data_IF_224423399009
#
_entry.id   IF_224423399009
#
_cell.length_a   1.000
_cell.length_b   1.000
_cell.length_c   1.000
_cell.angle_alpha   90.00
_cell.angle_beta   90.00
_cell.angle_gamma   90.00
#
_symmetry.space_group_name_H-M   'P 1'
#
loop_
_entity.id
_entity.type
_entity.pdbx_description
1 polymer ?
#
# COMPACT_ATOMS: atom_id res chain seq x y z
N UNK A 1 22.95 9.29 -4.73
CA UNK A 1 22.03 9.26 -5.28
C UNK A 1 20.93 9.82 -4.63
N UNK A 2 19.95 10.69 -4.86
CA UNK A 2 18.88 11.42 -4.28
C UNK A 2 18.01 11.18 -4.56
N UNK A 3 17.07 10.63 -4.14
CA UNK A 3 15.62 9.64 -4.24
C UNK A 3 14.50 11.10 -4.10
N UNK A 4 13.80 11.38 -5.12
CA UNK A 4 12.67 12.19 -5.62
C UNK A 4 11.44 11.78 -4.86
N UNK A 5 10.47 12.22 -3.66
CA UNK A 5 9.30 11.77 -3.82
C UNK A 5 8.11 12.92 -3.59
N UNK A 6 7.16 12.87 -4.90
CA UNK A 6 5.80 13.52 -4.91
C UNK A 6 5.12 13.48 -3.76
N UNK A 7 4.55 14.45 -3.09
CA UNK A 7 3.51 14.56 -2.20
C UNK A 7 2.67 15.46 -2.42
N UNK A 8 1.42 14.27 -2.78
CA UNK A 8 0.28 14.94 -2.37
C UNK A 8 -0.62 15.71 -1.44
N UNK A 9 0.00 17.66 -1.53
CA UNK A 9 0.00 18.09 -0.13
C UNK A 9 -2.09 18.54 0.83
N UNK A 10 -2.49 18.19 -0.51
CA UNK A 10 -3.66 18.57 -0.30
C UNK A 10 -4.55 17.42 0.19
N UNK A 11 -4.29 16.10 -0.03
CA UNK A 11 -5.24 14.98 0.30
C UNK A 11 -5.13 15.00 2.19
N UNK A 12 -5.78 14.07 2.41
CA UNK A 12 -6.11 13.57 3.75
C UNK A 12 -7.39 14.99 4.31
N UNK A 13 -7.62 14.65 5.89
CA UNK A 13 -8.72 15.38 6.52
C UNK A 13 -8.15 16.45 6.91
N UNK A 14 -7.03 16.75 7.23
CA UNK A 14 -6.60 18.02 7.78
C UNK A 14 -5.40 18.76 6.38
N UNK A 15 -5.18 17.95 5.21
CA UNK A 15 -4.24 18.42 4.20
C UNK A 15 -3.14 18.88 4.21
N UNK A 16 -2.82 20.45 3.95
CA UNK A 16 -1.36 20.57 3.76
C UNK A 16 -0.91 21.18 5.51
N UNK A 17 -1.46 21.57 6.21
CA UNK A 17 -1.48 21.36 7.78
C UNK A 17 -1.22 20.36 8.34
N UNK A 18 -1.09 19.27 8.00
CA UNK A 18 0.20 17.83 8.47
C UNK A 18 0.78 17.71 7.05
N UNK A 19 0.74 17.60 6.22
CA UNK A 19 1.54 16.73 5.40
C UNK A 19 2.89 17.88 4.82
N UNK A 20 2.35 19.04 5.05
CA UNK A 20 3.71 20.22 4.53
C UNK A 20 4.97 20.31 5.91
N UNK A 21 4.28 20.53 6.89
CA UNK A 21 5.10 20.03 8.18
C UNK A 21 5.78 18.25 8.41
N UNK A 22 5.32 17.39 8.06
CA UNK A 22 6.01 16.57 8.16
C UNK A 22 6.95 16.35 6.25
N UNK A 23 6.72 17.33 5.70
CA UNK A 23 7.52 17.12 4.25
C UNK A 23 8.95 17.83 4.94
N UNK A 24 8.49 18.71 5.12
CA UNK A 24 9.83 19.93 5.99
C UNK A 24 10.29 19.43 7.10
N UNK A 25 9.74 18.16 7.82
CA UNK A 25 10.68 17.26 9.20
C UNK A 25 11.34 16.56 8.40
N UNK A 26 11.15 15.83 7.42
CA UNK A 26 11.58 14.28 6.76
C UNK A 26 12.72 14.99 6.16
N UNK A 27 12.42 16.11 4.98
CA UNK A 27 13.60 16.91 4.09
C UNK A 27 14.53 17.41 5.29
N UNK A 28 14.45 17.97 6.19
CA UNK A 28 15.48 18.39 7.54
C UNK A 28 16.24 17.47 8.04
N UNK A 29 15.61 15.86 8.17
CA UNK A 29 16.84 15.19 8.59
C UNK A 29 16.88 13.39 7.85
N UNK A 30 16.69 14.15 6.24
CA UNK A 30 17.43 13.03 5.83
C UNK A 30 17.74 13.88 4.33
N UNK A 31 19.03 13.44 4.59
CA UNK A 31 20.41 14.19 3.19
C UNK A 31 19.77 13.86 2.03
N UNK A 32 19.45 13.08 1.92
CA UNK A 32 19.55 12.07 0.49
C UNK A 32 17.89 12.26 -0.35
N UNK A 33 16.85 12.56 0.59
CA UNK A 33 15.59 12.57 0.19
C UNK A 33 15.50 14.58 -0.48
N UNK A 34 14.25 14.28 -1.71
CA UNK A 34 14.27 15.53 -2.05
C UNK A 34 12.92 15.54 -2.22
N UNK A 35 11.74 16.11 -1.66
CA UNK A 35 10.97 16.40 -1.74
C UNK A 35 10.29 16.93 -2.73
N UNK A 36 8.83 16.90 -3.68
CA UNK A 36 8.17 17.48 -4.72
C UNK A 36 6.80 17.77 -3.99
N UNK A 37 6.33 19.25 -3.65
CA UNK A 37 5.27 19.62 -2.88
C UNK A 37 4.30 20.01 -3.57
N UNK A 38 2.77 18.60 -3.88
CA UNK A 38 2.54 19.13 -5.06
C UNK A 38 0.80 19.66 -4.71
N UNK A 39 0.44 20.54 -5.32
CA UNK A 39 -1.24 21.38 -4.94
C UNK A 39 -1.47 22.81 -5.19
N UNK A 40 -2.30 23.28 -4.26
CA UNK A 40 -2.64 24.67 -4.65
C UNK A 40 -1.49 25.39 -3.82
N UNK A 41 -0.19 25.95 -5.23
CA UNK A 41 0.84 26.81 -4.71
C UNK A 41 0.77 27.80 -3.81
N UNK A 42 -0.35 28.33 -4.26
CA UNK A 42 -0.47 29.98 -2.00
C UNK A 42 -0.69 29.02 -1.48
N UNK A 43 -1.31 28.34 -1.11
CA UNK A 43 -1.81 27.47 0.23
C UNK A 43 0.21 26.72 0.42
N UNK A 44 0.15 26.05 -0.45
CA UNK A 44 1.69 25.69 0.11
C UNK A 44 2.87 26.53 0.92
N UNK A 45 2.97 27.91 -0.25
CA UNK A 45 3.71 28.77 -0.32
C UNK A 45 3.58 29.36 1.58
N UNK A 46 2.17 29.46 1.66
CA UNK A 46 1.60 30.50 2.72
C UNK A 46 2.46 29.05 4.34
N UNK A 47 2.35 27.65 4.01
CA UNK A 47 2.52 27.08 4.91
C UNK A 47 4.19 26.90 5.32
N UNK A 48 4.48 26.86 4.11
CA UNK A 48 5.95 26.88 4.37
C UNK A 48 6.52 28.09 4.84
N UNK A 49 6.28 29.14 4.63
CA UNK A 49 6.15 30.28 5.30
C UNK A 49 6.08 30.49 7.00
N UNK A 50 5.11 29.89 7.25
CA UNK A 50 4.79 29.41 8.58
C UNK A 50 5.66 29.24 9.32
N UNK A 51 6.25 27.73 8.53
CA UNK A 51 7.74 27.05 9.45
C UNK A 51 8.89 27.91 8.35
N UNK A 52 9.30 29.27 8.05
CA UNK A 52 10.11 29.37 7.62
C UNK A 52 10.94 28.32 6.73
N UNK A 53 10.70 27.78 6.26
CA UNK A 53 10.99 26.91 5.21
C UNK A 53 10.92 26.94 3.62
N UNK A 54 10.55 28.51 3.81
CA UNK A 54 9.91 28.78 1.74
C UNK A 54 11.63 28.65 0.78
N UNK A 55 12.29 28.73 1.24
CA UNK A 55 13.89 28.81 0.81
C UNK A 55 14.83 27.04 1.02
N UNK A 56 13.99 26.21 1.56
CA UNK A 56 14.53 24.72 1.50
C UNK A 56 15.13 24.51 0.55
N UNK A 57 16.11 24.25 0.44
CA UNK A 57 17.05 23.53 -0.74
C UNK A 57 16.44 22.55 -1.56
N UNK A 58 16.19 21.34 -0.81
CA UNK A 58 15.58 20.17 -1.00
C UNK A 58 13.73 20.06 -1.18
N UNK A 59 13.14 21.07 -0.98
CA UNK A 59 11.90 21.46 -0.91
C UNK A 59 11.36 22.03 -2.93
N UNK A 60 10.77 21.32 -3.73
CA UNK A 60 9.89 22.61 -4.59
C UNK A 60 8.89 22.31 -5.10
N UNK A 61 8.40 22.91 -5.24
CA UNK A 61 6.37 23.56 -5.17
C UNK A 61 6.11 22.89 -6.89
N UNK A 62 5.16 21.94 -7.10
CA UNK A 62 4.51 21.82 -8.36
C UNK A 62 2.90 22.08 -8.42
N UNK A 63 2.77 23.51 -8.84
CA UNK A 63 0.96 23.78 -8.92
C UNK A 63 0.30 22.46 -9.57
N UNK A 64 -1.33 22.49 -8.62
CA UNK A 64 -1.89 21.97 -9.29
C UNK A 64 -3.11 22.57 -8.78
N UNK A 65 -4.23 22.57 -10.15
CA UNK A 65 -5.10 23.67 -9.72
C UNK A 65 -6.48 23.10 -9.09
N UNK A 66 -6.81 21.52 -8.92
CA UNK A 66 -7.44 20.91 -8.47
C UNK A 66 -7.75 20.31 -7.25
N UNK A 67 -8.46 19.79 -6.73
CA UNK A 67 -8.28 19.02 -5.30
C UNK A 67 -9.57 17.48 -5.73
N UNK A 68 -8.85 16.36 -5.07
CA UNK A 68 -9.97 15.69 -5.05
C UNK A 68 -10.34 15.40 -3.60
N UNK A 69 -11.71 15.72 -2.97
CA UNK A 69 -12.23 15.78 -1.52
C UNK A 69 -12.55 14.69 -1.16
N UNK A 70 -12.57 14.24 -0.02
CA UNK A 70 -12.75 12.67 0.63
C UNK A 70 -13.98 12.14 -0.01
N UNK A 71 -14.85 12.97 0.38
CA UNK A 71 -15.85 12.43 -0.85
C UNK A 71 -16.45 12.17 -1.87
N UNK A 72 -15.74 12.71 -2.70
CA UNK A 72 -15.73 12.76 -4.07
C UNK A 72 -15.61 11.15 -4.49
N UNK A 73 -16.45 10.61 -5.67
CA UNK A 73 -16.59 9.80 -6.41
C UNK A 73 -15.81 9.48 -7.36
N UNK A 74 -14.94 7.97 -7.22
CA UNK A 74 -14.06 8.00 -7.88
C UNK A 74 -13.75 8.04 -9.53
N UNK A 75 -14.68 7.99 -10.11
CA UNK A 75 -15.05 8.74 -11.43
C UNK A 75 -14.57 10.01 -11.39
N UNK A 76 -15.47 11.11 -10.55
CA UNK A 76 -15.16 12.57 -10.78
C UNK A 76 -13.29 12.66 -10.53
N UNK A 77 -12.93 11.84 -9.85
CA UNK A 77 -11.34 12.18 -9.48
C UNK A 77 -10.47 11.81 -10.88
N UNK A 78 -11.04 10.16 -11.37
CA UNK A 78 -10.16 9.77 -12.38
C UNK A 78 -10.61 10.87 -13.99
N UNK A 79 -11.81 10.89 -14.06
CA UNK A 79 -12.42 11.69 -15.51
C UNK A 79 -12.65 13.27 -15.37
N UNK A 80 -12.70 13.88 -14.34
CA UNK A 80 -12.59 15.45 -14.28
C UNK A 80 -11.66 15.92 -13.65
N UNK A 81 -11.27 15.63 -12.96
CA UNK A 81 -10.30 16.26 -11.68
C UNK A 81 -8.66 16.12 -12.34
N UNK A 82 -8.00 16.39 -13.30
CA UNK A 82 -7.03 16.08 -14.47
C UNK A 82 -6.04 16.83 -14.21
N UNK A 83 -6.20 17.83 -13.54
CA UNK A 83 -5.07 18.76 -12.66
C UNK A 83 -5.16 18.91 -11.25
N UNK A 84 -5.87 17.65 -10.09
CA UNK A 84 -5.52 17.67 -9.29
C UNK A 84 -4.25 16.97 -8.28
N UNK A 85 -3.85 17.93 -7.20
CA UNK A 85 -2.71 17.33 -6.92
C UNK A 85 -2.45 16.02 -6.76
N UNK A 86 -3.38 15.29 -6.33
CA UNK A 86 -3.26 13.90 -6.25
C UNK A 86 -2.90 13.10 -7.95
N UNK A 87 -3.68 13.66 -8.70
CA UNK A 87 -3.62 12.99 -10.06
C UNK A 87 -1.53 13.52 -10.48
N UNK A 88 -1.74 14.94 -10.45
CA UNK A 88 -0.19 15.46 -11.01
C UNK A 88 1.09 15.00 -10.32
N UNK A 89 0.58 14.69 -8.94
CA UNK A 89 1.59 13.91 -8.00
C UNK A 89 2.19 12.25 -8.85
N UNK A 90 0.69 11.94 -9.14
CA UNK A 90 1.47 10.21 -9.46
C UNK A 90 1.46 10.00 -10.90
N UNK A 91 1.68 11.13 -11.67
CA UNK A 91 2.14 12.05 -13.14
C UNK A 91 3.35 11.95 -12.87
N UNK A 92 4.10 12.47 -11.68
CA UNK A 92 5.61 13.13 -11.84
C UNK A 92 6.27 11.46 -11.19
N UNK A 93 5.93 10.61 -10.93
CA UNK A 93 6.62 9.50 -10.89
C UNK A 93 6.41 8.81 -12.34
N UNK A 94 4.69 8.49 -12.96
CA UNK A 94 5.27 8.48 -14.41
C UNK A 94 6.21 9.02 -15.66
N UNK A 95 6.22 9.98 -15.39
CA UNK A 95 7.45 10.72 -16.38
C UNK A 95 8.67 10.74 -15.41
N UNK A 96 9.11 9.59 -14.34
CA UNK A 96 10.25 9.40 -14.26
C UNK A 96 10.70 11.15 -13.38
N UNK A 97 10.07 12.02 -12.94
CA UNK A 97 10.58 12.79 -11.97
C UNK A 97 10.55 13.32 -10.59
N UNK A 98 9.89 11.77 -10.35
CA UNK A 98 9.48 11.32 -8.84
C UNK A 98 9.82 9.90 -9.10
N UNK A 99 10.76 9.19 -7.58
CA UNK A 99 10.82 7.96 -7.45
C UNK A 99 9.55 6.84 -6.79
N UNK A 100 8.77 7.87 -5.97
CA UNK A 100 7.87 7.71 -5.44
C UNK A 100 6.62 8.27 -4.83
N UNK A 101 5.33 8.22 -4.63
CA UNK A 101 4.59 9.52 -4.59
C UNK A 101 3.52 9.24 -3.49
N UNK A 102 3.43 9.95 -2.22
CA UNK A 102 2.80 9.47 -1.10
C UNK A 102 1.45 10.49 -0.93
N UNK A 103 0.43 9.99 -0.75
CA UNK A 103 -0.65 10.78 -0.40
C UNK A 103 -1.72 10.40 0.66
N UNK A 104 -2.13 11.28 1.86
CA UNK A 104 -3.04 11.35 2.27
C UNK A 104 -4.89 10.86 1.61
N UNK A 105 -4.93 11.36 0.61
CA UNK A 105 -5.71 11.52 -0.09
C UNK A 105 -7.06 10.26 0.27
N UNK A 106 -8.31 10.05 -0.73
CA UNK A 106 -9.44 9.48 -0.71
C UNK A 106 -8.87 8.30 -1.26
N UNK A 107 -8.76 6.76 -0.58
CA UNK A 107 -7.85 5.38 -1.37
C UNK A 107 -8.59 5.23 -2.52
N UNK A 108 -9.92 5.05 -2.24
CA UNK A 108 -10.32 4.70 -3.82
C UNK A 108 -9.92 5.42 -5.13
N UNK A 109 -9.87 6.87 -4.96
CA UNK A 109 -9.31 7.41 -5.67
C UNK A 109 -8.04 7.37 -6.24
N UNK A 110 -7.16 7.20 -5.07
CA UNK A 110 -5.81 7.50 -5.20
C UNK A 110 -5.57 6.48 -5.93
N UNK A 111 -5.80 4.91 -5.95
CA UNK A 111 -5.82 3.62 -5.98
C UNK A 111 -6.53 3.75 -7.78
N UNK A 112 -7.36 4.07 -8.17
CA UNK A 112 -8.33 4.30 -9.30
C UNK A 112 -7.07 4.99 -10.38
N UNK A 113 -6.43 6.24 -10.06
CA UNK A 113 -5.37 7.62 -10.05
C UNK A 113 -4.38 6.71 -10.55
N UNK A 114 -3.93 5.89 -9.58
CA UNK A 114 -2.27 5.12 -9.79
C UNK A 114 -2.47 3.82 -10.57
N UNK A 115 -3.59 3.13 -10.85
CA UNK A 115 -3.89 2.42 -11.78
C UNK A 115 -3.71 2.55 -12.79
N UNK A 116 -4.72 3.82 -13.32
CA UNK A 116 -4.77 4.44 -14.27
C UNK A 116 -3.53 4.85 -15.08
N UNK A 117 -3.03 5.90 -14.32
CA UNK A 117 -1.40 6.53 -14.88
C UNK A 117 -0.82 5.36 -14.75
N UNK A 118 -0.09 4.78 -14.08
CA UNK A 118 1.08 3.80 -14.07
C UNK A 118 1.01 2.63 -14.71
N UNK A 119 -0.02 2.13 -14.59
CA UNK A 119 -0.47 0.55 -14.86
C UNK A 119 -0.34 -0.33 -14.02
N UNK A 120 -0.35 -1.87 -14.14
CA UNK A 120 -0.52 -2.74 -13.63
C UNK A 120 1.17 -3.60 -13.76
N UNK A 121 1.91 -3.95 -13.14
CA UNK A 121 2.83 -4.89 -13.73
C UNK A 121 2.27 -5.86 -14.54
N UNK A 122 2.89 -6.35 -15.25
CA UNK A 122 2.66 -7.56 -16.63
C UNK A 122 2.18 -8.50 -15.54
N UNK A 123 1.40 -9.34 -15.97
CA UNK A 123 0.62 -10.61 -15.31
C UNK A 123 -0.20 -10.14 -13.77
N UNK A 124 0.09 -8.89 -13.28
CA UNK A 124 -1.11 -8.58 -12.21
C UNK A 124 -2.28 -7.75 -12.81
N UNK A 125 -3.51 -8.27 -12.55
CA UNK A 125 -4.85 -8.04 -12.74
C UNK A 125 -5.22 -6.44 -12.03
N UNK A 126 -4.69 -6.84 -10.61
CA UNK A 126 -5.04 -5.64 -9.62
C UNK A 126 -4.17 -5.33 -8.77
N UNK A 127 -3.96 -4.08 -8.84
CA UNK A 127 -2.76 -3.69 -7.46
C UNK A 127 -3.83 -4.18 -6.24
N UNK A 128 -2.75 -4.55 -5.13
CA UNK A 128 -3.51 -4.82 -3.48
C UNK A 128 -2.41 -3.79 -2.80
N UNK A 129 -3.35 -3.42 -1.80
CA UNK A 129 -3.02 -2.88 -0.33
C UNK A 129 -1.69 -3.69 0.73
N UNK A 130 -1.02 -3.26 0.39
CA UNK A 130 -0.20 -3.95 1.49
C UNK A 130 0.47 -3.20 2.88
N UNK A 131 0.63 -3.89 3.69
CA UNK A 131 0.78 -3.41 5.41
C UNK A 131 2.05 -4.56 5.97
N UNK A 132 2.63 -4.32 6.39
CA UNK A 132 3.43 -4.58 7.72
C UNK A 132 2.92 -4.42 9.08
N UNK A 133 1.76 -5.34 9.44
CA UNK A 133 1.47 -5.58 10.96
C UNK A 133 2.41 -5.72 11.81
N UNK A 134 2.86 -5.24 13.11
CA UNK A 134 3.52 -6.05 14.05
C UNK A 134 2.78 -7.14 14.43
N UNK A 135 3.71 -7.69 15.47
CA UNK A 135 3.94 -9.39 15.60
C UNK A 135 4.73 -9.62 16.77
N UNK A 136 4.64 -10.88 17.20
CA UNK A 136 5.65 -10.93 18.76
C UNK A 136 7.08 -11.16 18.23
N UNK A 137 7.29 -11.49 16.77
CA UNK A 137 8.83 -11.58 16.27
C UNK A 137 9.61 -10.55 16.23
N UNK A 138 10.51 -10.68 15.67
CA UNK A 138 11.31 -9.08 15.19
C UNK A 138 10.88 -8.97 13.90
N UNK A 139 10.74 -9.67 12.57
CA UNK A 139 10.33 -8.88 11.95
C UNK A 139 8.11 -8.84 10.92
N UNK A 140 7.79 -8.12 10.55
CA UNK A 140 6.15 -7.74 10.57
C UNK A 140 5.84 -8.95 10.07
N UNK A 141 4.44 -9.28 10.42
CA UNK A 141 3.59 -9.51 9.01
C UNK A 141 3.03 -8.84 8.30
N UNK A 142 3.25 -9.15 7.03
CA UNK A 142 2.79 -8.64 5.39
C UNK A 142 1.53 -8.75 5.40
N UNK A 143 0.38 -8.32 5.61
CA UNK A 143 -0.84 -8.36 4.92
C UNK A 143 -1.28 -7.62 3.94
N UNK A 144 -1.88 -9.06 2.87
CA UNK A 144 -2.53 -8.12 1.67
C UNK A 144 -4.18 -8.89 1.40
N UNK A 145 -4.99 -7.99 0.95
CA UNK A 145 -4.97 -7.03 0.40
C UNK A 145 -6.22 -6.63 2.19
N UNK A 146 -5.80 -5.69 2.21
CA UNK A 146 -6.54 -4.16 3.25
C UNK A 146 -7.21 -3.23 2.76
N UNK A 147 -8.27 -2.98 1.59
CA UNK A 147 -8.88 -2.33 1.12
C UNK A 147 -9.04 -1.73 -0.11
N UNK A 148 -7.82 -1.83 -1.17
CA UNK A 148 -8.20 -1.59 -2.40
C UNK A 148 -8.89 -2.83 -3.22
N UNK A 149 -9.42 -3.75 -2.91
CA UNK A 149 -10.29 -4.86 -4.02
C UNK A 149 -11.31 -5.38 -2.55
N UNK A 150 -12.60 -4.91 -2.61
CA UNK A 150 -13.93 -5.20 -2.02
C UNK A 150 -14.22 -6.75 -2.56
N UNK A 151 -14.23 -7.16 -3.42
CA UNK A 151 -15.25 -8.28 -4.08
C UNK A 151 -13.66 -8.91 -4.66
N UNK A 152 -13.17 -10.19 -4.56
CA UNK A 152 -11.94 -10.68 -5.04
C UNK A 152 -12.90 -12.19 -5.71
N UNK A 153 -11.88 -12.62 -6.79
CA UNK A 153 -12.21 -14.13 -6.89
C UNK A 153 -10.84 -14.96 -6.75
N UNK A 154 -10.70 -16.20 -6.84
CA UNK A 154 -9.35 -17.10 -6.15
C UNK A 154 -8.71 -16.30 -7.01
N UNK A 155 -8.27 -16.11 -8.12
CA UNK A 155 -7.20 -15.87 -9.12
C UNK A 155 -6.55 -14.26 -8.52
N UNK A 156 -7.01 -13.88 -8.10
CA UNK A 156 -6.83 -12.65 -6.70
C UNK A 156 -6.19 -12.94 -5.78
N UNK A 157 -6.84 -13.32 -5.20
CA UNK A 157 -6.09 -13.80 -3.92
C UNK A 157 -4.49 -14.45 -3.96
N UNK A 158 -4.85 -15.55 -4.67
CA UNK A 158 -3.16 -16.03 -5.85
C UNK A 158 -2.49 -15.22 -6.07
N UNK A 159 -3.45 -14.05 -6.95
CA UNK A 159 -2.15 -13.03 -6.88
C UNK A 159 -1.94 -12.08 -5.96
N UNK A 160 -2.18 -12.11 -5.39
CA UNK A 160 -1.49 -11.30 -3.74
C UNK A 160 -0.98 -12.04 -3.01
N UNK A 161 -1.25 -13.54 -3.17
CA UNK A 161 0.12 -14.06 -2.45
C UNK A 161 1.80 -14.17 -3.35
N UNK A 162 1.78 -14.15 -4.52
CA UNK A 162 2.41 -14.38 -5.24
C UNK A 162 3.35 -13.03 -5.03
N UNK A 163 2.39 -11.67 -4.96
CA UNK A 163 3.12 -10.67 -4.85
C UNK A 163 3.36 -10.21 -3.62
N UNK A 164 2.74 -10.42 -2.63
CA UNK A 164 3.07 -10.23 -1.11
C UNK A 164 4.78 -11.03 -0.86
N UNK A 165 4.83 -12.26 -1.84
CA UNK A 165 6.32 -13.64 -1.53
C UNK A 165 6.90 -12.81 -2.39
N UNK A 166 6.98 -12.01 -3.32
CA UNK A 166 8.15 -11.22 -4.30
C UNK A 166 8.21 -9.64 -2.92
N UNK A 167 7.58 -9.06 -2.57
CA UNK A 167 7.50 -7.94 -2.09
C UNK A 167 8.59 -8.52 -0.57
N UNK A 168 8.14 -9.41 0.31
CA UNK A 168 9.13 -10.15 1.70
C UNK A 168 10.56 -10.36 0.95
N UNK A 169 10.19 -11.51 -0.19
CA UNK A 169 11.73 -11.82 -0.68
C UNK A 169 13.09 -10.69 -0.82
N UNK A 170 11.90 -9.69 -1.35
CA UNK A 170 13.13 -8.26 -1.82
C UNK A 170 13.02 -7.39 -0.51
N UNK A 171 12.04 -7.50 0.25
CA UNK A 171 12.51 -6.53 1.45
C UNK A 171 13.64 -7.41 2.80
N UNK A 172 13.26 -8.76 2.92
CA UNK A 172 13.69 -9.14 3.90
C UNK A 172 15.52 -10.21 3.18
N UNK A 173 15.15 -9.90 2.38
CA UNK A 173 16.53 -11.29 1.69
C UNK A 173 15.87 -12.75 1.48
N UNK A 174 14.33 -12.55 1.73
CA UNK A 174 14.41 -14.10 2.17
C UNK A 174 13.38 -14.95 0.74
N UNK A 175 14.58 -15.62 0.49
CA UNK A 175 14.31 -16.04 -0.80
C UNK A 175 12.60 -17.09 -0.82
N UNK A 176 12.07 -17.69 0.05
CA UNK A 176 11.02 -18.36 0.10
C UNK A 176 10.09 -18.13 1.56
N UNK A 177 9.64 -16.85 1.42
CA UNK A 177 8.56 -16.56 2.90
C UNK A 177 7.67 -17.00 2.53
N UNK A 178 7.03 -17.55 3.44
CA UNK A 178 5.85 -18.05 4.30
C UNK A 178 4.68 -17.53 3.91
N UNK A 179 3.94 -18.09 3.19
CA UNK A 179 2.17 -17.72 2.99
C UNK A 179 1.04 -18.19 3.31
N UNK A 180 0.27 -17.23 4.46
CA UNK A 180 -1.00 -17.83 4.97
C UNK A 180 -1.98 -17.32 4.36
N UNK A 181 -3.49 -18.10 4.19
CA UNK A 181 -4.36 -18.26 3.57
C UNK A 181 -5.41 -17.51 4.64
N UNK A 182 -5.36 -16.40 5.21
CA UNK A 182 -6.89 -15.95 6.11
C UNK A 182 -7.62 -16.60 6.21
N UNK A 183 -8.31 -17.32 7.10
CA UNK A 183 -9.64 -18.53 6.95
C UNK A 183 -10.26 -18.00 8.46
N UNK A 184 -11.44 -18.74 8.62
CA UNK A 184 -11.92 -18.71 9.83
C UNK A 184 -11.48 -20.15 10.76
N UNK A 185 -10.28 -21.04 10.49
CA UNK A 185 -10.22 -22.08 10.86
C UNK A 185 -8.87 -22.71 10.28
N UNK A 186 -8.42 -23.30 10.62
CA UNK A 186 -7.13 -23.81 10.13
C UNK A 186 -7.18 -24.92 9.04
N UNK A 187 -8.35 -25.73 9.03
CA UNK A 187 -8.81 -27.01 8.44
C UNK A 187 -9.14 -26.75 6.87
N UNK A 188 -8.62 -27.27 5.99
CA UNK A 188 -8.79 -27.33 4.81
C UNK A 188 -10.26 -27.11 4.22
N UNK A 189 -11.24 -27.49 5.00
CA UNK A 189 -12.68 -27.44 4.72
C UNK A 189 -12.98 -26.70 4.68
N UNK A 190 -12.41 -25.52 5.84
CA UNK A 190 -12.99 -24.13 6.59
C UNK A 190 -13.01 -23.18 5.35
N UNK A 191 -13.94 -21.50 5.36
CA UNK A 191 -13.91 -20.57 4.83
C UNK A 191 -14.81 -20.43 3.66
N UNK A 192 -14.71 -19.64 3.02
CA UNK A 192 -16.28 -19.05 1.84
C UNK A 192 -15.54 -20.36 0.61
N UNK A 193 -16.33 -20.36 -0.48
CA UNK A 193 -15.91 -20.82 -1.83
C UNK A 193 -14.44 -20.16 -2.23
N UNK A 194 -14.46 -18.77 -2.20
CA UNK A 194 -13.09 -18.25 -3.05
C UNK A 194 -11.84 -18.67 -2.32
N UNK A 195 -12.06 -18.57 -0.96
CA UNK A 195 -10.82 -19.01 -0.04
C UNK A 195 -10.60 -20.36 -0.54
N UNK A 196 -11.62 -21.34 -0.15
CA UNK A 196 -10.87 -22.75 -0.42
C UNK A 196 -10.42 -22.84 -2.33
N UNK A 197 -11.33 -22.57 -2.97
CA UNK A 197 -10.52 -22.47 -4.42
C UNK A 197 -9.00 -21.81 -4.39
N UNK A 198 -8.78 -20.67 -3.52
CA UNK A 198 -7.96 -19.75 -3.57
C UNK A 198 -6.22 -20.74 -2.93
N UNK A 199 -6.54 -21.73 -2.25
CA UNK A 199 -5.77 -22.62 -1.35
C UNK A 199 -5.72 -23.81 -2.12
N UNK A 200 -6.58 -24.59 -2.83
CA UNK A 200 -6.03 -25.11 -4.21
C UNK A 200 -5.21 -24.58 -5.28
N UNK A 201 -5.28 -23.70 -5.22
CA UNK A 201 -4.14 -22.82 -6.52
C UNK A 201 -3.05 -23.22 -5.80
N UNK A 202 -3.24 -22.19 -4.90
CA UNK A 202 -1.75 -22.00 -3.69
C UNK A 202 -0.96 -23.53 -3.59
N UNK A 203 -1.71 -24.59 -3.41
CA UNK A 203 -1.08 -25.59 -2.72
C UNK A 203 -0.33 -26.17 -3.75
N UNK A 204 -1.22 -26.25 -5.64
CA UNK A 204 -0.20 -26.29 -6.87
C UNK A 204 0.89 -25.92 -6.57
N UNK A 205 0.96 -24.79 -6.68
CA UNK A 205 2.15 -24.11 -6.56
C UNK A 205 2.98 -23.82 -5.36
N UNK A 206 2.88 -24.56 -4.46
CA UNK A 206 3.90 -25.06 -3.55
C UNK A 206 4.30 -26.14 -3.68
N UNK A 207 3.53 -27.27 -4.56
CA UNK A 207 3.83 -28.67 -5.03
C UNK A 207 4.93 -28.43 -6.24
N UNK A 208 4.47 -27.20 -6.66
CA UNK A 208 5.67 -26.80 -7.71
C UNK A 208 7.46 -26.16 -7.13
N UNK A 209 6.75 -25.81 -6.18
CA UNK A 209 8.11 -25.41 -5.33
C UNK A 209 8.30 -23.74 -5.99
N UNK A 210 6.87 -23.55 -6.52
CA UNK A 210 6.49 -21.64 -6.62
C UNK A 210 7.03 -21.13 -5.65
N UNK A 211 5.97 -20.90 -4.43
CA UNK A 211 5.68 -20.64 -3.07
C UNK A 211 5.46 -21.82 -2.26
N UNK A 212 6.06 -20.85 -0.89
CA UNK A 212 6.12 -21.56 0.31
C UNK A 212 4.69 -21.22 1.34
N UNK A 213 3.72 -21.96 0.48
CA UNK A 213 2.33 -21.99 1.13
C UNK A 213 2.27 -22.78 2.41
N UNK A 214 2.00 -21.37 3.81
CA UNK A 214 2.00 -22.75 4.60
C UNK A 214 0.25 -23.30 4.82
N UNK A 215 -0.59 -23.28 4.38
CA UNK A 215 -1.67 -23.06 4.73
C UNK A 215 -2.89 -22.44 5.28
N UNK A 216 -4.11 -22.35 5.44
CA UNK A 216 -4.55 -21.55 5.76
C UNK A 216 -4.30 -20.88 7.75
N UNK A 217 -4.60 -19.59 7.84
CA UNK A 217 -4.34 -18.99 9.00
C UNK A 217 -5.26 -18.31 9.63
N UNK A 218 -5.33 -18.29 11.20
CA UNK A 218 -6.52 -17.03 11.74
C UNK A 218 -5.85 -16.14 12.15
N UNK A 219 -6.86 -15.25 12.63
CA UNK A 219 -6.73 -13.69 13.00
C UNK A 219 -5.53 -13.55 14.39
N UNK A 220 -5.44 -14.69 14.65
CA UNK A 220 -4.13 -14.41 15.99
C UNK A 220 -2.98 -14.63 15.37
N UNK A 221 -2.79 -15.46 14.25
CA UNK A 221 -1.61 -15.99 13.61
C UNK A 221 -1.04 -14.41 13.27
N UNK A 222 -1.31 -13.49 12.49
CA UNK A 222 -1.36 -12.45 12.34
C UNK A 222 -0.47 -11.21 13.38
N UNK A 223 -0.62 -11.65 14.57
CA UNK A 223 0.30 -11.21 16.05
C UNK A 223 0.83 -12.32 16.21
N UNK A 224 1.18 -13.37 16.27
CA UNK A 224 2.21 -14.41 16.45
C UNK A 224 3.48 -14.64 15.48
N UNK A 225 3.38 -14.37 14.15
CA UNK A 225 4.12 -14.26 13.50
C UNK A 225 4.36 -15.55 12.64
N UNK A 226 3.34 -16.32 12.69
CA UNK A 226 3.40 -17.54 12.07
C UNK A 226 3.47 -17.91 10.72
N UNK A 227 3.47 -16.82 9.86
CA UNK A 227 3.74 -16.47 8.54
C UNK A 227 3.60 -15.00 8.53
N UNK A 228 4.95 -15.06 7.16
CA UNK A 228 5.62 -13.84 6.94
C UNK A 228 4.42 -13.01 6.10
N UNK A 229 3.67 -13.54 4.99
CA UNK A 229 2.72 -12.97 4.53
C UNK A 229 0.99 -13.50 4.92
N UNK A 230 0.26 -12.71 4.97
CA UNK A 230 -1.08 -13.36 4.90
C UNK A 230 -2.00 -12.61 3.96
N UNK A 231 -3.07 -13.42 3.53
CA UNK A 231 -3.61 -12.56 2.14
C UNK A 231 -5.12 -13.11 2.41
N UNK A 232 -5.65 -11.93 2.13
CA UNK A 232 -7.27 -12.07 2.20
C UNK A 232 -8.00 -11.32 1.17
N UNK A 233 -9.18 -11.13 0.80
CA UNK A 233 -9.84 -9.84 0.24
C UNK A 233 -9.75 -8.74 1.08
N UNK A 234 -10.07 -7.35 0.03
CA UNK A 234 -9.67 -6.10 1.04
C UNK A 234 -10.64 -5.94 1.86
N UNK A 235 -11.90 -6.53 2.01
CA UNK A 235 -12.88 -5.98 2.86
C UNK A 235 -12.46 -6.51 4.20
N UNK A 236 -12.23 -7.82 4.37
CA UNK A 236 -11.71 -8.76 5.44
C UNK A 236 -10.55 -7.71 5.43
N UNK A 237 -9.58 -7.67 5.25
CA UNK A 237 -8.32 -7.40 5.37
C UNK A 237 -8.44 -5.93 6.02
N UNK A 238 -9.30 -4.86 5.67
CA UNK A 238 -9.32 -3.58 6.34
C UNK A 238 -10.45 -3.87 7.63
N UNK A 239 -11.54 -4.54 7.61
CA UNK A 239 -11.53 -4.39 9.07
C UNK A 239 -11.05 -5.46 9.62
N UNK A 240 -9.73 -6.35 9.28
CA UNK A 240 -8.84 -6.75 10.34
C UNK A 240 -8.00 -5.50 11.11
N UNK A 241 -7.84 -4.50 10.15
CA UNK A 241 -6.57 -3.75 9.95
C UNK A 241 -7.10 -2.63 11.14
N UNK A 242 -8.40 -2.17 10.94
CA UNK A 242 -9.10 -0.77 11.70
C UNK A 242 -9.51 -1.52 13.11
N UNK A 243 -9.78 -2.98 12.93
CA UNK A 243 -10.33 -3.44 14.47
C UNK A 243 -8.84 -3.31 15.04
N UNK A 244 -7.75 -3.95 14.26
CA UNK A 244 -6.62 -3.90 15.20
C UNK A 244 -5.82 -2.27 15.50
N UNK A 245 -5.84 -1.47 15.02
CA UNK A 245 -5.72 -0.38 15.12
C UNK A 245 -6.33 0.43 15.83
N UNK A 246 -7.79 0.07 16.13
CA UNK A 246 -8.48 0.26 16.66
C UNK A 246 -8.43 -0.46 18.54
N UNK A 247 -7.62 -1.50 18.34
CA UNK A 247 -8.03 -2.21 19.71
C UNK A 247 -5.81 -1.49 20.42
N UNK A 248 -5.64 -1.27 19.36
CA UNK A 248 -4.31 -0.48 19.80
C UNK A 248 -4.28 0.81 20.24
N UNK A 249 -5.21 1.79 20.13
CA UNK A 249 -5.42 2.77 20.64
C UNK A 249 -6.20 2.65 22.19
N UNK A 250 -7.53 1.98 21.92
CA UNK A 250 -7.79 1.47 23.71
C UNK A 250 -7.10 1.35 24.13
N UNK A 251 -5.81 0.33 24.27
CA UNK A 251 -5.07 0.20 25.29
C UNK A 251 -4.64 0.95 25.69
N UNK A 252 -3.58 1.63 24.48
CA UNK A 252 -3.13 2.98 24.63
C UNK A 252 -3.66 3.82 25.73
N UNK A 253 -5.14 3.99 25.51
CA UNK A 253 -5.94 4.89 26.61
C UNK A 253 -6.32 4.29 28.19
N UNK A 254 -6.53 2.60 27.88
CA UNK A 254 -6.64 1.84 29.26
C UNK A 254 -5.28 2.27 29.91
N UNK A 255 -4.07 2.23 29.53
CA UNK A 255 -2.49 2.06 30.12
C UNK A 255 -2.14 3.33 31.04
N UNK A 256 -2.80 4.33 29.93
CA UNK A 256 -2.73 5.80 30.51
C UNK A 256 -3.45 6.05 31.39
N UNK A 257 -4.53 5.65 31.75
CA UNK A 257 -5.37 5.79 32.46
C UNK A 257 -5.35 5.19 33.82
N UNK A 258 -4.80 4.44 33.56
CA UNK A 258 -4.37 3.35 34.95
C UNK A 258 -3.36 3.55 35.53
N UNK A 259 -2.09 4.07 34.88
CA UNK A 259 -0.90 4.17 35.24
C UNK A 259 -1.28 5.98 36.13
N UNK A 260 -2.04 6.50 35.53
CA UNK A 260 -2.48 7.63 36.87
C UNK A 260 -3.33 7.88 37.53
N UNK A 261 -3.81 7.05 37.90
CA UNK A 261 -5.18 6.48 38.90
C UNK A 261 -4.97 7.04 40.14
N UNK A 262 -3.40 6.14 40.61
CA UNK A 262 -3.21 7.31 41.36
C UNK A 262 -1.66 7.26 41.87
N UNK A 263 -1.23 8.10 42.75
CA UNK A 263 0.25 8.41 43.48
C UNK A 263 1.53 7.25 42.74
N UNK A 264 0.88 5.80 43.94
CA UNK A 264 1.55 4.63 43.78
C UNK A 264 1.99 4.05 42.19
N UNK A 265 0.95 3.87 41.24
CA UNK A 265 1.08 4.03 40.12
C UNK A 265 1.86 5.04 39.45
N UNK A 266 1.87 6.24 39.28
CA UNK A 266 2.53 7.02 38.93
C UNK A 266 4.20 6.48 38.89
N UNK A 267 4.42 6.58 40.90
CA UNK A 267 5.22 6.61 40.28
C UNK A 267 5.99 4.66 39.61
N UNK A 268 5.56 4.01 40.32
CA UNK A 268 5.27 2.46 39.12
C UNK A 268 5.69 3.31 37.88
N UNK A 269 4.79 4.19 37.16
CA UNK A 269 5.23 4.47 35.45
C UNK A 269 6.36 4.95 35.52
N UNK A 270 7.00 6.02 36.36
CA UNK A 270 8.70 6.44 36.51
C UNK A 270 9.07 5.61 36.36
N UNK A 271 9.12 4.48 37.72
CA UNK A 271 10.27 3.28 37.39
C UNK A 271 10.35 2.54 35.98
N UNK A 272 8.84 1.99 35.47
CA UNK A 272 8.99 1.65 33.93
C UNK A 272 8.97 2.22 32.66
N UNK A 273 9.02 3.60 33.20
CA UNK A 273 9.58 4.48 31.79
C UNK A 273 10.20 3.95 30.63
N UNK A 274 11.03 3.55 30.96
CA UNK A 274 11.75 3.10 29.45
C UNK A 274 11.06 1.41 29.52
N UNK A 275 10.60 0.54 29.93
CA UNK A 275 9.70 -0.33 29.22
C UNK A 275 8.13 0.17 28.51
N UNK A 276 7.69 0.82 29.01
CA UNK A 276 6.42 1.89 28.62
C UNK A 276 6.79 2.71 27.38
N UNK A 277 7.85 3.55 27.21
CA UNK A 277 8.48 4.12 26.11
C UNK A 277 8.61 3.05 24.94
N UNK A 278 9.19 1.54 25.30
CA UNK A 278 9.57 0.58 24.29
C UNK A 278 8.18 0.53 23.78
N UNK A 279 6.99 -0.22 24.74
CA UNK A 279 5.85 -0.80 24.31
C UNK A 279 5.23 0.14 23.53
N UNK A 280 5.03 1.66 23.83
CA UNK A 280 4.65 2.49 23.57
C UNK A 280 4.79 2.77 21.91
N UNK A 281 6.27 2.77 21.74
CA UNK A 281 6.77 2.57 20.19
C UNK A 281 6.78 1.43 19.24
N UNK A 282 6.38 0.45 19.99
CA UNK A 282 6.15 -0.90 19.17
C UNK A 282 4.72 -0.99 18.58
N UNK A 283 3.78 -0.48 19.81
CA UNK A 283 2.34 -0.33 19.83
C UNK A 283 1.64 0.73 18.78
N UNK A 284 2.51 1.50 18.47
CA UNK A 284 2.24 3.09 17.70
C UNK A 284 1.97 2.59 16.20
N UNK A 285 0.28 2.87 15.77
CA UNK A 285 0.11 2.42 14.49
C UNK A 285 0.47 3.60 14.01
N UNK A 286 0.92 4.62 13.79
CA UNK A 286 1.43 5.99 13.54
C UNK A 286 2.61 5.82 12.42
N UNK A 287 3.63 4.79 13.40
CA UNK A 287 5.05 4.59 12.97
C UNK A 287 5.08 3.13 11.99
N UNK A 288 3.53 2.72 11.39
CA UNK A 288 3.44 1.70 10.58
C UNK A 288 2.14 2.38 9.37
N UNK A 289 2.24 3.60 9.42
CA UNK A 289 1.59 4.72 8.30
C UNK A 289 2.46 4.33 7.12
N UNK A 290 1.99 4.41 6.00
CA UNK A 290 1.74 4.31 4.15
C UNK A 290 1.94 3.23 3.93
N UNK A 291 0.79 2.93 3.58
CA UNK A 291 0.70 1.58 2.73
C UNK A 291 0.62 1.43 1.03
N UNK A 292 1.50 0.46 0.96
CA UNK A 292 1.75 0.37 -0.53
C UNK A 292 1.04 0.06 -1.63
N UNK A 293 0.73 0.12 -2.30
CA UNK A 293 0.29 -0.11 -3.64
C UNK A 293 0.91 -1.13 -4.44
N UNK A 294 0.77 -2.27 -3.99
CA UNK A 294 1.61 -3.50 -4.44
C UNK A 294 0.95 -3.73 -6.03
N UNK A 295 2.14 -4.07 -6.91
CA UNK A 295 1.47 -4.61 -8.33
C UNK A 295 1.14 -3.20 -9.50
N UNK A 296 1.87 -2.10 -8.82
CA UNK A 296 1.67 -0.85 -10.16
C UNK A 296 2.94 -0.84 -10.63
N UNK A 297 3.25 -0.29 -11.73
CA UNK A 297 4.41 -0.44 -12.66
C UNK A 297 5.05 1.34 -11.98
N UNK A 298 4.79 1.86 -10.89
CA UNK A 298 5.58 2.97 -9.99
C UNK A 298 4.89 2.69 -8.47
N UNK A 299 5.70 3.37 -7.70
CA UNK A 299 5.54 3.43 -6.06
C UNK A 299 4.76 4.60 -5.76
N UNK A 300 3.58 3.88 -4.67
CA UNK A 300 2.79 5.00 -4.69
C UNK A 300 2.48 4.09 -3.13
N UNK A 301 2.30 5.43 -1.93
CA UNK A 301 2.17 5.28 -0.73
C UNK A 301 1.06 5.88 -0.18
N UNK A 302 -0.01 5.56 0.46
CA UNK A 302 -0.99 6.07 0.90
C UNK A 302 -0.59 5.91 2.84
N UNK A 303 -1.01 7.31 3.02
CA UNK A 303 -0.80 7.56 4.24
C UNK A 303 -2.49 7.71 4.85
N UNK A 304 -2.74 6.80 6.01
CA UNK A 304 -4.19 7.36 7.05
C UNK A 304 -4.42 8.60 6.50
N UNK A 305 -5.67 9.10 6.35
CA UNK A 305 -6.34 10.15 5.69
C UNK A 305 -6.26 11.32 7.31
N UNK A 306 -6.67 10.70 8.78
CA UNK A 306 -6.97 11.67 9.96
C UNK A 306 -5.34 11.37 10.46
N UNK A 307 -4.20 11.14 9.74
CA UNK A 307 -3.24 11.01 10.77
C UNK A 307 -2.19 12.33 10.92
N UNK A 308 -1.44 12.63 12.06
CA UNK A 308 -0.60 14.10 12.40
C UNK A 308 0.39 13.89 11.21
N UNK A 309 1.13 15.01 11.31
CA UNK A 309 2.12 15.45 10.93
C UNK A 309 3.38 14.07 11.36
N UNK A 310 3.36 13.32 12.49
CA UNK A 310 4.94 12.45 13.06
C UNK A 310 4.77 11.45 12.20
N UNK A 311 3.07 10.88 11.92
CA UNK A 311 2.96 9.24 11.36
C UNK A 311 2.69 10.04 9.63
N UNK A 312 2.21 10.75 9.31
CA UNK A 312 2.68 11.56 8.09
C UNK A 312 4.15 11.14 7.46
N UNK A 313 5.06 11.94 8.45
CA UNK A 313 5.99 11.83 7.95
C UNK A 313 6.84 10.25 7.85
N UNK A 314 6.20 9.13 8.63
CA UNK A 314 6.62 7.67 8.67
C UNK A 314 6.10 6.67 7.44
N UNK A 315 5.30 7.74 6.55
CA UNK A 315 4.76 7.43 5.13
C UNK A 315 5.65 8.27 4.15
N UNK A 316 6.28 9.01 4.49
CA UNK A 316 7.41 9.98 3.43
C UNK A 316 8.60 8.70 3.65
N UNK A 317 9.19 8.24 4.96
CA UNK A 317 10.04 7.72 5.01
C UNK A 317 9.96 6.32 4.61
N UNK A 318 8.82 5.04 4.58
CA UNK A 318 8.72 4.40 3.50
C UNK A 318 9.12 4.35 1.90
N UNK A 319 8.37 5.50 1.77
CA UNK A 319 8.12 6.11 0.30
C UNK A 319 9.86 5.64 0.05
N UNK A 320 10.25 6.64 0.51
CA UNK A 320 12.40 6.71 0.42
C UNK A 320 12.75 5.43 0.72
N UNK A 321 12.14 4.60 1.88
CA UNK A 321 13.43 3.43 2.08
C UNK A 321 12.81 2.59 1.11
N UNK A 322 11.56 2.25 0.03
CA UNK A 322 11.38 2.07 -1.01
C UNK A 322 12.04 2.11 -2.28
N UNK A 323 11.95 3.34 -2.13
CA UNK A 323 12.75 3.97 -3.71
C UNK A 323 14.35 3.59 -3.37
N UNK A 324 15.04 3.90 -2.62
CA UNK A 324 16.50 3.84 -2.49
C UNK A 324 17.07 2.44 -2.28
N UNK A 325 15.66 1.52 -2.23
CA UNK A 325 16.55 -0.08 -2.03
C UNK A 325 15.87 -0.41 -3.52
N UNK A 326 15.32 0.07 -4.30
CA UNK A 326 15.22 -0.30 -5.96
C UNK A 326 14.07 -1.22 -5.85
N UNK A 327 13.12 -1.28 -4.68
CA UNK A 327 11.80 -2.43 -4.24
C UNK A 327 11.21 -2.68 -5.45
N UNK A 328 10.62 -1.57 -6.46
CA UNK A 328 9.95 -1.64 -7.90
C UNK A 328 10.97 -2.87 -8.37
N UNK A 329 11.90 -2.36 -8.63
CA UNK A 329 12.69 -3.61 -9.94
C UNK A 329 12.60 -4.96 -9.12
N UNK A 330 13.11 -5.02 -7.87
CA UNK A 330 13.04 -6.15 -7.35
C UNK A 330 11.85 -7.05 -7.21
N UNK A 331 11.00 -6.32 -6.93
CA UNK A 331 9.34 -6.61 -7.22
C UNK A 331 9.05 -6.85 -8.68
N UNK A 332 9.20 -6.61 -9.50
CA UNK A 332 8.50 -6.58 -10.68
C UNK A 332 9.82 -7.91 -11.62
N UNK A 333 10.74 -8.12 -11.29
CA UNK A 333 11.22 -8.77 -11.72
C UNK A 333 11.24 -11.04 -10.84
N UNK A 334 10.73 -10.60 -9.60
CA UNK A 334 10.53 -11.50 -8.75
C UNK A 334 8.97 -12.24 -9.53
N UNK A 335 7.90 -11.17 -9.55
CA UNK A 335 6.55 -11.32 -10.35
C UNK A 335 6.80 -11.80 -11.70
N UNK A 336 7.90 -11.50 -12.60
CA UNK A 336 8.01 -11.80 -13.55
C UNK A 336 8.49 -13.02 -13.54
N UNK A 337 8.98 -13.74 -12.41
CA UNK A 337 9.71 -15.34 -12.78
C UNK A 337 8.47 -15.81 -11.80
N UNK A 338 7.91 -15.57 -10.82
CA UNK A 338 6.03 -16.34 -9.98
C UNK A 338 5.45 -15.82 -10.99
N UNK A 339 5.15 -15.55 -12.26
CA UNK A 339 3.78 -15.44 -13.25
C UNK A 339 4.49 -15.28 -14.39
N UNK A 340 5.08 -16.14 -14.97
CA UNK A 340 5.80 -16.09 -16.30
C UNK A 340 4.66 -16.38 -17.37
N UNK A 341 4.70 -15.31 -18.11
CA UNK A 341 3.30 -15.17 -19.52
C UNK A 341 3.40 -16.80 -19.70
N UNK A 342 1.91 -17.16 -19.87
CA UNK A 342 1.85 -17.69 -20.88
C UNK A 342 1.87 -17.14 -22.43
N UNK A 343 3.23 -17.24 -23.48
CA UNK A 343 2.94 -16.77 -24.62
C UNK A 343 1.60 -17.02 -25.17
N UNK A 344 1.13 -16.07 -26.08
CA UNK A 344 -0.11 -15.79 -26.71
C UNK A 344 0.27 -16.49 -27.93
N UNK A 345 -0.68 -18.11 -27.59
CA UNK A 345 -0.82 -18.50 -28.67
C UNK A 345 -1.95 -17.93 -29.96
N UNK A 346 -0.69 -18.05 -31.54
CA UNK A 346 -1.42 -17.12 -32.46
C UNK A 346 -2.73 -17.64 -32.94
N UNK A 347 -3.64 -16.81 -32.47
CA UNK A 347 -5.20 -17.14 -32.96
C UNK A 347 -5.01 -17.90 -34.34
N UNK A 348 -5.14 -18.94 -34.43
CA UNK A 348 -5.93 -19.71 -35.89
C UNK A 348 -6.56 -18.95 -36.56
N UNK A 349 -5.83 -18.95 -37.72
CA UNK A 349 -6.66 -17.95 -38.47
C UNK A 349 -7.98 -19.03 -39.35
N UNK A 350 -8.88 -17.76 -38.96
CA UNK A 350 -10.38 -17.80 -39.59
C UNK A 350 -10.77 -18.18 -40.70
N UNK A 351 -10.80 -19.47 -41.32
CA UNK A 351 -11.55 -19.65 -42.14
C UNK A 351 -11.69 -18.59 -43.37
N UNK A 352 -11.76 -18.35 -44.28
CA UNK A 352 -12.46 -17.15 -45.52
C UNK A 352 -13.53 -17.30 -45.93
N UNK A 353 -14.06 -16.42 -46.12
CA UNK A 353 -15.63 -16.33 -46.41
C UNK A 353 -15.58 -16.65 -47.95
N UNK A 354 -16.61 -18.18 -48.17
CA UNK A 354 -16.79 -18.46 -49.44
C UNK A 354 -17.79 -17.66 -49.78
N UNK A 355 -17.80 -16.23 -50.60
CA UNK A 355 -18.89 -16.08 -51.28
C UNK A 355 -18.72 -15.13 -52.58
N UNK A 356 -19.02 -16.26 -53.27
CA UNK A 356 -18.69 -15.94 -54.91
C UNK A 356 -18.99 -17.55 -56.08
N UNK A 357 -20.52 -17.03 -56.53
CA UNK A 357 -21.21 -17.52 -57.66
C UNK A 357 -22.78 -18.22 -57.14
N UNK A 358 -23.25 -16.99 -57.51
CA UNK A 358 -24.32 -17.17 -58.60
C UNK A 358 -25.77 -15.73 -58.76
N UNK A 359 -25.35 -15.27 -59.92
CA UNK A 359 -26.12 -14.49 -60.72
C UNK A 359 -26.05 -14.57 -62.16
N UNK A 360 -26.96 -15.57 -62.40
CA UNK A 360 -27.52 -15.83 -63.95
C UNK A 360 -29.15 -16.49 -64.15
N UNK A 361 -29.92 -15.61 -63.79
CA UNK A 361 -31.06 -16.08 -64.85
C UNK A 361 -31.93 -14.84 -64.65
N UNK A 362 -32.26 -13.85 -65.59
CA UNK A 362 -34.00 -13.64 -66.11
C UNK A 362 -34.80 -13.25 -64.53
N UNK A 363 -35.79 -12.47 -65.14
CA UNK A 363 -36.54 -12.02 -66.88
C UNK A 363 -36.61 -10.77 -65.90
#
# INVERSE_FOLDING_TARGET
MTIKISIDCMGGDHGPSVTIPAAVSFASHEPGAELILVGLEDVIRAELKKLNASSHARLSIVNATEVVAMDDPVEVALRRKKNSSMRVAVNLVKEGKADACVSAGNTGALMAVSRYVLKTIPGVDRPAICFPMPNQTETPTYMLDLGANVDCEPQHLHQFALMGSALVSALEDKAKPTVGLLNIGEEDIKGNEVVKQTAVLLRADHEKGVINFYGNVEGNDIFQGTTDVVVCDGFVGNVVLKASEGLGRFLKTVFKNEFKSNPVNILGAFIAQGALKAISQRMNPSRYNGASFLGLRGLVFKSHGGEDAYGYEWAIKRAYDAASHDLLARISKTIAELMPQQEAVPAAPVPGDVTELTHQKTA
#
